data_IF_432897129004
#
_entry.id   IF_432897129004
#
_cell.length_a   1.000
_cell.length_b   1.000
_cell.length_c   1.000
_cell.angle_alpha   90.00
_cell.angle_beta   90.00
_cell.angle_gamma   90.00
#
_symmetry.space_group_name_H-M   'P 1'
#
loop_
_entity.id
_entity.type
_entity.pdbx_description
1 polymer ?
#
# COMPACT_ATOMS: atom_id res chain seq x y z
N UNK A 1 25.55 -7.30 43.58
CA UNK A 1 24.22 -7.30 43.41
C UNK A 1 23.68 -6.40 41.87
N UNK A 2 22.81 -6.57 41.26
CA UNK A 2 21.80 -6.18 40.43
C UNK A 2 21.88 -4.95 39.77
N UNK A 3 22.75 -5.26 38.52
CA UNK A 3 21.42 -5.21 37.43
C UNK A 3 21.46 -3.41 37.04
N UNK A 4 21.74 -3.39 35.88
CA UNK A 4 20.04 -3.11 34.99
C UNK A 4 21.07 -3.17 33.30
N UNK A 5 20.61 -5.09 32.47
CA UNK A 5 19.37 -4.66 31.72
C UNK A 5 19.72 -3.94 30.19
N UNK A 6 20.18 -4.31 29.36
CA UNK A 6 20.13 -3.41 28.19
C UNK A 6 18.86 -2.93 27.81
N UNK A 7 18.78 -1.90 26.91
CA UNK A 7 18.26 -1.78 26.00
C UNK A 7 18.38 -0.71 25.19
N UNK A 8 19.30 -1.52 24.38
CA UNK A 8 19.54 -0.70 22.99
C UNK A 8 18.13 -0.86 21.87
N UNK A 9 17.44 0.28 22.01
CA UNK A 9 16.34 0.05 21.18
C UNK A 9 16.87 -0.02 19.93
N UNK A 10 16.24 -1.23 19.34
CA UNK A 10 16.78 -1.64 18.15
C UNK A 10 16.77 -1.04 17.17
N UNK A 11 17.46 -0.65 15.82
CA UNK A 11 17.65 -0.69 14.64
C UNK A 11 16.38 -0.89 14.29
N UNK A 12 15.57 -0.42 13.72
CA UNK A 12 14.14 -0.63 13.37
C UNK A 12 15.25 -0.29 11.60
N UNK A 13 15.77 -1.56 10.99
CA UNK A 13 16.36 -1.29 10.07
C UNK A 13 14.99 -0.55 9.09
N UNK A 14 15.23 -0.10 8.09
CA UNK A 14 14.36 0.34 7.42
C UNK A 14 14.12 -0.61 6.11
N UNK A 15 13.14 -1.61 6.66
CA UNK A 15 13.18 -2.41 5.55
C UNK A 15 11.95 -1.55 3.92
N UNK A 16 12.73 -2.33 3.20
CA UNK A 16 11.69 -2.14 1.93
C UNK A 16 11.03 -3.09 1.98
N UNK A 17 9.59 -2.79 1.44
CA UNK A 17 8.63 -3.79 1.43
C UNK A 17 7.90 -3.29 0.22
N UNK A 18 7.18 -4.78 0.11
CA UNK A 18 6.44 -4.54 -1.13
C UNK A 18 5.10 -4.52 -1.17
N UNK A 19 4.22 -3.57 -1.38
CA UNK A 19 2.94 -3.78 -1.65
C UNK A 19 2.33 -3.48 -3.48
N UNK A 20 1.21 -4.51 -3.38
CA UNK A 20 0.85 -4.80 -4.83
C UNK A 20 -1.01 -4.33 -4.43
N UNK A 21 -1.43 -3.47 -5.58
CA UNK A 21 -2.75 -3.89 -5.21
C UNK A 21 -3.40 -3.74 -6.79
N UNK A 22 -4.62 -4.22 -6.98
CA UNK A 22 -5.36 -4.54 -7.93
C UNK A 22 -6.53 -3.65 -7.55
N UNK A 23 -7.27 -3.37 -8.63
CA UNK A 23 -8.95 -2.75 -8.99
C UNK A 23 -9.61 -3.88 -9.06
N UNK A 24 -10.69 -4.22 -8.01
CA UNK A 24 -11.94 -5.03 -8.34
C UNK A 24 -12.90 -4.63 -9.10
N UNK A 25 -13.38 -4.84 -10.36
CA UNK A 25 -14.27 -4.13 -11.09
C UNK A 25 -15.32 -5.56 -11.43
N UNK A 26 -16.61 -5.28 -11.00
CA UNK A 26 -17.76 -6.32 -10.94
C UNK A 26 -18.02 -5.93 -12.75
N UNK A 27 -18.47 -6.63 -13.24
CA UNK A 27 -19.19 -6.52 -14.59
C UNK A 27 -17.99 -7.11 -15.58
N UNK A 28 -18.26 -7.41 -17.17
CA UNK A 28 -17.72 -7.88 -18.23
C UNK A 28 -16.56 -7.03 -18.72
N UNK A 29 -16.80 -5.79 -18.77
CA UNK A 29 -15.81 -4.62 -18.46
C UNK A 29 -14.98 -4.07 -17.70
N UNK A 30 -13.36 -5.05 -17.62
CA UNK A 30 -12.44 -4.27 -16.33
C UNK A 30 -12.13 -3.17 -16.70
N UNK A 31 -11.30 -3.17 -17.69
CA UNK A 31 -10.92 -1.60 -18.19
C UNK A 31 -11.60 -0.78 -18.98
N UNK A 32 -12.33 0.17 -17.65
CA UNK A 32 -13.04 1.44 -18.17
C UNK A 32 -12.61 2.72 -17.52
N UNK A 33 -13.18 4.12 -18.20
CA UNK A 33 -12.76 5.57 -17.39
C UNK A 33 -12.72 4.92 -16.01
N UNK A 34 -13.98 4.31 -15.39
CA UNK A 34 -14.54 4.02 -13.89
C UNK A 34 -13.21 3.75 -13.68
N UNK A 35 -13.03 2.74 -14.06
CA UNK A 35 -12.13 1.74 -13.02
C UNK A 35 -10.43 2.26 -12.93
N UNK A 36 -10.11 2.86 -14.42
CA UNK A 36 -8.72 3.79 -14.11
C UNK A 36 -8.83 4.70 -13.31
N UNK A 37 -10.12 5.41 -12.95
CA UNK A 37 -10.49 6.30 -11.82
C UNK A 37 -9.98 6.14 -10.47
N UNK A 38 -11.06 4.74 -10.27
CA UNK A 38 -10.69 4.52 -8.68
C UNK A 38 -9.18 3.64 -8.80
N UNK A 39 -8.44 3.12 -9.74
CA UNK A 39 -6.84 2.56 -9.67
C UNK A 39 -6.13 4.39 -8.96
N UNK A 40 -6.50 5.49 -10.26
CA UNK A 40 -5.51 6.18 -10.21
C UNK A 40 -5.77 6.91 -8.44
N UNK A 41 -6.92 7.06 -7.97
CA UNK A 41 -7.30 7.34 -6.83
C UNK A 41 -6.33 6.31 -5.60
N UNK A 42 -6.65 5.01 -6.05
CA UNK A 42 -5.99 4.17 -4.74
C UNK A 42 -4.54 4.83 -4.80
N UNK A 43 -3.77 5.00 -5.91
CA UNK A 43 -2.10 5.44 -6.18
C UNK A 43 -2.17 6.73 -5.19
N UNK A 44 -3.21 7.53 -5.35
CA UNK A 44 -3.28 8.94 -4.88
C UNK A 44 -2.86 8.75 -2.99
N UNK A 45 -4.04 7.85 -2.96
CA UNK A 45 -4.33 7.80 -1.67
C UNK A 45 -2.86 7.18 -0.64
N UNK A 46 -2.39 5.81 -1.58
CA UNK A 46 -1.48 5.09 -1.21
C UNK A 46 -0.18 6.10 -1.11
N UNK A 47 -0.20 7.20 -2.29
CA UNK A 47 0.64 8.45 -1.83
C UNK A 47 0.98 8.90 -1.01
N UNK A 48 -0.32 9.80 -0.46
CA UNK A 48 -0.40 10.43 0.30
C UNK A 48 -0.51 10.04 1.91
N UNK A 49 -0.81 8.43 2.03
CA UNK A 49 -0.25 7.53 3.30
C UNK A 49 0.93 7.82 3.59
N UNK A 50 2.10 7.22 2.55
CA UNK A 50 3.04 7.24 3.06
C UNK A 50 3.97 8.63 3.02
N UNK A 51 3.24 9.77 2.38
CA UNK A 51 3.81 11.12 3.00
C UNK A 51 3.27 11.43 4.18
N UNK A 52 2.38 11.26 4.74
CA UNK A 52 1.49 11.40 6.17
C UNK A 52 2.54 10.74 7.29
N UNK A 53 2.96 9.26 6.80
CA UNK A 53 3.33 8.73 7.66
C UNK A 53 5.46 8.97 7.44
N UNK A 54 5.47 9.95 6.84
CA UNK A 54 6.88 10.17 6.51
C UNK A 54 7.86 9.15 5.80
N UNK A 55 7.10 7.75 4.95
CA UNK A 55 7.61 6.78 4.09
C UNK A 55 8.02 7.17 2.76
N UNK A 56 9.16 6.36 2.76
CA UNK A 56 9.58 6.81 1.39
C UNK A 56 9.16 5.48 0.03
N UNK A 57 8.69 5.95 -1.10
CA UNK A 57 8.52 5.43 -2.04
C UNK A 57 9.71 5.49 -3.12
N UNK A 58 9.94 4.18 -2.60
CA UNK A 58 11.44 3.61 -4.10
C UNK A 58 11.14 3.45 -5.38
N UNK A 59 9.75 2.24 -5.44
CA UNK A 59 9.46 2.41 -6.84
C UNK A 59 7.83 2.22 -7.11
N UNK A 60 7.07 2.37 -8.38
CA UNK A 60 6.11 2.42 -8.54
C UNK A 60 6.04 1.82 -10.08
N UNK A 61 5.27 0.86 -10.41
CA UNK A 61 4.42 0.12 -11.40
C UNK A 61 3.29 0.24 -11.51
N UNK A 62 2.96 0.82 -12.68
CA UNK A 62 1.46 -0.19 -13.05
C UNK A 62 1.46 -0.79 -14.03
N UNK A 63 -0.05 -1.51 -14.19
CA UNK A 63 -0.13 -2.45 -15.16
C UNK A 63 -1.65 -2.51 -15.37
N UNK A 64 -1.82 -2.37 -16.92
CA UNK A 64 -3.03 -1.84 -17.30
C UNK A 64 -3.30 -3.46 -18.40
N UNK A 65 -4.29 -4.32 -17.73
CA UNK A 65 -4.31 -5.83 -18.32
C UNK A 65 -6.11 -5.61 -18.96
N UNK A 66 -6.15 -6.89 -19.66
CA UNK A 66 -7.88 -7.16 -19.74
C UNK A 66 -8.57 -7.50 -18.41
N UNK A 67 -7.57 -8.00 -17.05
CA UNK A 67 -8.42 -7.98 -15.96
C UNK A 67 -8.55 -6.91 -15.29
N UNK A 68 -8.21 -5.63 -16.16
CA UNK A 68 -8.37 -4.56 -15.10
C UNK A 68 -7.30 -3.95 -15.35
N UNK A 69 -7.00 -2.29 -14.28
CA UNK A 69 -5.72 -1.99 -13.83
C UNK A 69 -5.49 -2.08 -12.40
N UNK A 70 -4.22 -2.50 -12.89
CA UNK A 70 -3.33 -2.89 -11.13
C UNK A 70 -1.74 -2.39 -11.13
N UNK A 71 -1.23 -2.17 -9.82
CA UNK A 71 0.28 -1.66 -9.74
C UNK A 71 0.53 -2.37 -8.61
N UNK A 72 1.88 -1.76 -8.54
CA UNK A 72 2.83 -1.95 -7.46
C UNK A 72 3.38 -1.17 -6.87
N UNK A 73 3.53 -0.84 -5.48
CA UNK A 73 4.03 0.30 -4.78
C UNK A 73 5.52 -0.82 -3.73
N UNK A 74 6.70 -0.59 -3.81
CA UNK A 74 7.82 -0.38 -2.82
C UNK A 74 8.08 0.90 -1.97
N UNK A 75 7.52 0.70 -1.10
CA UNK A 75 7.72 1.53 0.02
C UNK A 75 8.61 1.29 1.16
N UNK A 76 9.89 2.09 1.88
CA UNK A 76 10.39 1.74 2.75
C UNK A 76 9.60 2.03 3.70
N UNK A 77 9.42 0.86 4.73
CA UNK A 77 8.26 1.39 6.35
C UNK A 77 8.44 -0.01 6.87
N UNK A 78 8.13 -0.02 7.61
CA UNK A 78 7.78 -1.17 8.90
C UNK A 78 6.92 -1.72 8.37
N UNK A 79 6.98 -3.06 7.80
CA UNK A 79 6.31 -3.76 7.66
C UNK A 79 5.16 -4.36 8.18
N UNK A 80 4.32 -4.00 9.67
CA UNK A 80 3.46 -4.34 10.38
C UNK A 80 2.71 -3.01 10.12
N UNK A 81 3.47 -1.67 10.52
CA UNK A 81 2.75 -0.41 10.40
C UNK A 81 2.26 0.10 8.92
N UNK A 82 3.10 -0.40 7.91
CA UNK A 82 2.04 -0.60 6.51
C UNK A 82 1.42 -1.27 6.17
N UNK A 83 1.32 -2.56 6.61
CA UNK A 83 -0.07 -3.36 6.66
C UNK A 83 -1.01 -2.75 7.78
N UNK A 84 -1.00 -2.12 8.76
CA UNK A 84 -2.50 -1.62 9.38
C UNK A 84 -2.89 -0.20 8.62
N UNK A 85 -1.86 0.27 8.01
CA UNK A 85 -2.20 1.54 7.53
C UNK A 85 -3.02 1.24 6.54
N UNK A 86 -2.39 0.12 5.50
CA UNK A 86 -3.49 -0.03 3.97
C UNK A 86 -4.73 -1.19 4.66
N UNK A 87 -4.80 -1.68 5.82
CA UNK A 87 -6.49 -2.17 6.28
C UNK A 87 -6.92 -0.82 6.67
N UNK A 88 -6.51 0.44 7.31
CA UNK A 88 -7.24 1.46 7.60
C UNK A 88 -7.51 2.08 6.39
N UNK A 89 -6.55 2.22 5.25
CA UNK A 89 -7.51 3.05 3.57
C UNK A 89 -7.91 2.13 3.55
N UNK A 90 -8.20 1.14 3.13
CA UNK A 90 -9.41 -0.07 2.97
C UNK A 90 -10.72 0.40 3.30
N UNK A 91 -10.95 0.47 4.87
CA UNK A 91 -11.52 0.60 5.47
C UNK A 91 -12.68 1.93 5.66
N UNK A 92 -11.41 2.81 4.99
CA UNK A 92 -11.99 4.32 4.69
C UNK A 92 -12.39 4.81 3.25
N UNK A 93 -12.08 4.05 2.33
CA UNK A 93 -12.07 4.16 0.97
C UNK A 93 -13.74 3.98 0.70
N UNK A 94 -14.45 4.70 0.27
CA UNK A 94 -16.09 4.65 -0.55
C UNK A 94 -16.41 3.81 -1.58
N UNK A 95 -15.12 4.10 -2.18
CA UNK A 95 -15.01 3.27 -3.78
C UNK A 95 -15.47 1.64 -3.83
N UNK A 96 -15.33 1.29 -2.78
CA UNK A 96 -15.37 -0.11 -2.88
C UNK A 96 -14.03 -1.40 -2.23
N UNK A 97 -14.17 -2.20 -2.35
CA UNK A 97 -12.64 -2.92 -1.76
C UNK A 97 -11.62 -2.90 -2.43
N UNK A 98 -10.63 -2.42 -2.32
CA UNK A 98 -9.01 -2.72 -3.27
C UNK A 98 -8.32 -3.55 -2.63
N UNK A 99 -8.38 -4.93 -3.28
CA UNK A 99 -7.29 -5.90 -3.20
C UNK A 99 -6.16 -5.72 -2.77
N UNK A 100 -5.64 -4.93 -1.44
CA UNK A 100 -4.50 -4.76 -1.37
C UNK A 100 -3.34 -5.81 -0.97
N UNK A 101 -2.45 -6.51 -1.81
CA UNK A 101 -1.64 -7.61 -0.93
C UNK A 101 0.08 -7.03 -0.65
N UNK A 102 0.41 -7.80 0.19
CA UNK A 102 1.73 -7.43 0.96
C UNK A 102 2.47 -8.80 0.47
N UNK A 103 3.73 -8.73 0.41
CA UNK A 103 4.68 -9.74 0.60
C UNK A 103 5.89 -9.19 0.87
#
# INVERSE_FOLDING_TARGET
>A
MKGKHGNTSGSSAILFHWSSFTVVAPGPIKDSEVTRRIFNHGVTALRALAAKQGWQIQEQAALVSASGPGGMLSIAAPARDLKLATIELEHSHPLGRLWISMS
#
